data_IF_269213630181
#
_entry.id   IF_269213630181
#
_cell.length_a   1.000
_cell.length_b   1.000
_cell.length_c   1.000
_cell.angle_alpha   90.00
_cell.angle_beta   90.00
_cell.angle_gamma   90.00
#
_symmetry.space_group_name_H-M   'P 1'
#
loop_
_entity.id
_entity.type
_entity.pdbx_description
1 polymer ?
#
# COMPACT_ATOMS: atom_id res chain seq x y z
N UNK A 1 -18.37 5.50 16.62
CA UNK A 1 -17.07 5.68 17.16
C UNK A 1 -16.69 5.05 18.18
N UNK A 2 -15.61 3.69 18.28
CA UNK A 2 -15.49 2.67 18.87
C UNK A 2 -14.72 3.45 20.75
N UNK A 3 -14.57 2.86 21.52
CA UNK A 3 -13.59 3.03 22.44
C UNK A 3 -12.16 3.14 22.36
N UNK A 4 -11.58 2.64 20.69
CA UNK A 4 -10.07 2.42 20.31
C UNK A 4 -9.88 3.95 19.74
N UNK A 5 -11.43 4.37 19.21
CA UNK A 5 -11.27 6.10 18.30
C UNK A 5 -10.59 7.01 19.55
N UNK A 6 -11.56 6.99 20.46
CA UNK A 6 -11.01 7.98 21.63
C UNK A 6 -9.53 7.94 21.94
N UNK A 7 -9.48 6.78 23.13
CA UNK A 7 -8.02 6.31 23.13
C UNK A 7 -6.63 6.85 22.25
N UNK A 8 -6.87 7.06 20.79
CA UNK A 8 -6.09 6.84 19.99
C UNK A 8 -5.94 8.64 20.09
N UNK A 9 -7.25 9.23 20.15
CA UNK A 9 -7.54 10.76 19.61
C UNK A 9 -6.78 11.38 21.06
N UNK A 10 -6.32 10.85 22.19
CA UNK A 10 -5.99 11.15 23.56
C UNK A 10 -4.32 10.69 23.08
N UNK A 11 -4.13 10.09 22.76
CA UNK A 11 -2.24 9.54 22.57
C UNK A 11 -1.77 9.63 21.81
N UNK A 12 -2.08 9.86 20.75
CA UNK A 12 -1.57 9.82 19.27
C UNK A 12 -0.26 10.70 19.27
N UNK A 13 -0.56 11.67 19.88
CA UNK A 13 1.02 12.68 19.73
C UNK A 13 2.19 12.51 20.57
N UNK A 14 1.89 11.69 21.51
CA UNK A 14 3.52 11.11 22.43
C UNK A 14 3.21 9.58 21.80
N UNK A 15 2.31 9.00 21.26
CA UNK A 15 2.72 7.66 20.13
C UNK A 15 3.56 8.17 18.95
N UNK A 16 3.65 9.16 18.55
CA UNK A 16 3.68 9.54 16.98
C UNK A 16 5.18 10.16 16.86
N UNK A 17 5.78 10.95 18.11
CA UNK A 17 6.86 11.64 18.84
C UNK A 17 7.97 10.85 18.89
N UNK A 18 7.50 9.45 20.26
CA UNK A 18 8.21 7.91 20.37
C UNK A 18 8.88 7.76 18.54
N UNK A 19 7.74 7.18 18.12
CA UNK A 19 7.78 6.36 17.11
C UNK A 19 8.65 7.16 16.09
N UNK A 20 8.41 7.75 15.77
CA UNK A 20 9.36 8.69 14.33
C UNK A 20 10.48 9.11 15.11
N UNK A 21 10.22 9.24 16.40
CA UNK A 21 12.21 9.51 16.69
C UNK A 21 12.12 11.03 17.16
N UNK A 22 10.99 12.19 16.61
CA UNK A 22 11.04 13.45 17.29
C UNK A 22 11.47 14.28 18.13
N UNK A 23 12.20 15.16 18.02
CA UNK A 23 12.25 16.13 18.99
C UNK A 23 11.12 17.11 19.60
N UNK A 24 10.93 17.88 20.77
CA UNK A 24 9.78 18.61 20.62
C UNK A 24 9.96 19.55 19.59
N UNK A 25 10.59 20.53 19.15
CA UNK A 25 10.77 21.44 18.04
C UNK A 25 10.22 20.39 16.89
N UNK A 26 10.00 19.23 16.18
CA UNK A 26 9.87 18.93 14.94
C UNK A 26 8.27 18.43 15.60
N UNK A 27 8.20 17.40 16.77
CA UNK A 27 6.79 17.45 16.97
C UNK A 27 6.00 18.75 17.14
N UNK A 28 6.11 20.18 17.33
CA UNK A 28 5.67 21.51 16.95
C UNK A 28 5.33 21.74 15.34
N UNK A 29 6.35 21.36 14.93
CA UNK A 29 6.15 21.72 13.51
C UNK A 29 5.20 20.30 12.83
N UNK A 30 5.05 18.78 13.27
CA UNK A 30 4.40 17.87 12.68
C UNK A 30 3.19 18.31 13.15
N UNK A 31 2.69 18.35 14.43
CA UNK A 31 1.20 18.96 14.70
C UNK A 31 0.81 20.16 14.35
N UNK A 32 1.76 21.28 14.04
CA UNK A 32 0.72 22.60 13.81
C UNK A 32 0.44 22.52 12.42
N UNK A 33 0.72 21.48 11.47
CA UNK A 33 0.11 20.98 10.08
C UNK A 33 -1.24 20.13 10.20
N UNK A 34 -2.36 20.61 9.84
CA UNK A 34 -3.42 19.94 9.66
C UNK A 34 -3.97 18.50 8.84
N UNK A 35 -2.72 18.82 7.87
CA UNK A 35 -2.80 17.25 6.85
C UNK A 35 -2.22 16.33 7.94
N UNK A 36 -1.46 16.43 9.23
CA UNK A 36 -0.87 15.55 9.62
C UNK A 36 -2.06 14.98 10.82
N UNK A 37 -2.88 16.33 11.45
CA UNK A 37 -3.87 15.51 12.23
C UNK A 37 -4.81 15.21 11.40
N UNK A 38 -5.40 15.14 10.31
CA UNK A 38 -6.09 14.71 9.51
C UNK A 38 -6.03 12.85 9.34
N UNK A 39 -4.16 12.99 8.78
CA UNK A 39 -3.76 11.31 8.47
C UNK A 39 -3.70 10.84 9.43
N UNK A 40 -3.38 11.10 10.57
CA UNK A 40 -3.56 10.83 12.13
C UNK A 40 -5.03 9.97 12.26
N UNK A 41 -6.03 10.78 12.10
CA UNK A 41 -7.46 10.41 12.95
C UNK A 41 -7.45 9.31 11.58
N UNK A 42 -7.05 9.17 10.49
CA UNK A 42 -7.82 8.09 9.15
C UNK A 42 -6.76 6.58 9.77
N UNK A 43 -6.00 7.23 10.33
CA UNK A 43 -3.99 5.88 10.53
C UNK A 43 -4.99 4.83 11.14
N UNK A 44 -5.84 4.42 12.30
CA UNK A 44 -6.34 3.18 12.40
C UNK A 44 -6.75 2.24 11.69
N UNK A 45 -7.78 3.32 11.09
CA UNK A 45 -8.94 2.80 9.84
C UNK A 45 -7.78 2.31 8.63
N UNK A 46 -6.50 2.55 8.06
CA UNK A 46 -5.68 2.38 7.32
C UNK A 46 -4.85 1.39 7.50
N UNK A 47 -4.82 1.18 8.47
CA UNK A 47 -3.60 -0.35 9.25
C UNK A 47 -4.52 -1.20 9.19
N UNK A 48 -5.68 -1.37 9.40
CA UNK A 48 -6.82 -2.66 8.87
C UNK A 48 -7.45 -2.61 7.25
N UNK A 49 -6.64 -2.20 6.70
CA UNK A 49 -6.28 -2.51 5.19
C UNK A 49 -5.14 -3.11 4.46
N UNK A 50 -5.58 -3.76 3.86
CA UNK A 50 -4.46 -4.46 2.95
C UNK A 50 -4.32 -3.96 1.68
N UNK A 51 -3.16 -3.93 0.86
CA UNK A 51 -3.35 -3.02 -0.40
C UNK A 51 -2.64 -4.75 -1.00
N UNK A 52 -3.17 -5.02 -2.08
CA UNK A 52 -2.72 -6.07 -2.78
C UNK A 52 -2.81 -6.08 -4.71
N UNK A 53 -1.23 -5.98 -4.94
CA UNK A 53 -1.01 -5.98 -6.29
C UNK A 53 -0.84 -7.34 -6.89
N UNK A 54 -1.59 -7.67 -7.58
CA UNK A 54 -2.10 -8.82 -8.47
C UNK A 54 -1.31 -9.09 -9.81
N UNK A 55 -0.61 -9.90 -10.63
CA UNK A 55 0.07 -10.12 -11.61
C UNK A 55 -1.49 -10.64 -12.23
N UNK A 56 -1.91 -10.07 -13.39
CA UNK A 56 -3.29 -10.38 -14.02
C UNK A 56 -2.63 -10.88 -15.93
N UNK A 57 -2.08 -10.19 -16.14
CA UNK A 57 -0.78 -10.42 -17.19
C UNK A 57 0.84 -11.10 -17.42
N UNK A 58 1.08 -11.89 -17.55
CA UNK A 58 2.73 -12.11 -17.38
C UNK A 58 3.38 -12.61 -18.69
N UNK A 59 4.68 -12.37 -19.75
CA UNK A 59 4.95 -12.92 -20.65
C UNK A 59 6.77 -12.27 -20.57
N UNK A 60 7.36 -13.39 -20.80
CA UNK A 60 8.72 -13.07 -20.87
C UNK A 60 9.49 -12.68 -19.61
N UNK A 61 8.82 -12.73 -18.46
CA UNK A 61 9.15 -12.02 -17.04
C UNK A 61 10.85 -12.76 -16.40
N UNK A 62 11.57 -12.62 -16.68
CA UNK A 62 12.95 -12.44 -16.30
C UNK A 62 12.79 -12.75 -14.58
N UNK A 63 12.02 -12.06 -13.97
CA UNK A 63 11.80 -12.47 -12.58
C UNK A 63 11.04 -13.55 -12.05
N UNK A 64 10.54 -14.40 -12.85
CA UNK A 64 9.61 -14.92 -12.86
C UNK A 64 8.25 -15.11 -12.43
N UNK A 65 7.65 -13.89 -11.95
CA UNK A 65 6.35 -13.63 -11.96
C UNK A 65 4.97 -13.88 -12.62
N UNK A 66 4.25 -14.69 -12.32
CA UNK A 66 3.22 -14.84 -12.90
C UNK A 66 1.70 -14.96 -12.76
N UNK A 67 1.27 -14.85 -13.77
CA UNK A 67 -0.18 -14.71 -13.62
C UNK A 67 -0.74 -15.42 -12.19
N UNK A 68 -1.54 -14.72 -10.90
CA UNK A 68 -2.10 -14.47 -10.10
C UNK A 68 -1.08 -14.67 -8.92
N UNK A 69 0.12 -14.69 -8.80
CA UNK A 69 1.08 -13.89 -8.27
C UNK A 69 0.84 -12.70 -7.30
N UNK A 70 0.74 -12.65 -6.00
CA UNK A 70 0.34 -11.32 -5.59
C UNK A 70 1.48 -10.78 -4.42
N UNK A 71 1.67 -9.45 -4.48
CA UNK A 71 2.51 -8.53 -3.86
C UNK A 71 1.63 -7.93 -2.93
N UNK A 72 1.69 -7.98 -1.45
CA UNK A 72 1.35 -7.81 -0.53
C UNK A 72 1.74 -6.80 -0.06
N UNK A 73 1.01 -5.20 0.38
CA UNK A 73 1.23 -4.16 1.24
C UNK A 73 0.56 -4.25 2.62
N UNK A 74 0.74 -3.38 3.76
CA UNK A 74 0.17 -2.90 4.53
C UNK A 74 -0.32 -1.48 3.86
N UNK A 75 -1.93 -0.97 4.82
CA UNK A 75 -2.15 0.55 4.41
C UNK A 75 -1.73 1.47 4.16
N UNK A 76 0.02 1.24 4.97
CA UNK A 76 0.46 2.48 4.50
C UNK A 76 1.21 2.45 3.40
N UNK A 77 1.33 1.06 2.41
CA UNK A 77 2.13 0.88 1.57
C UNK A 77 3.36 0.34 1.40
N UNK A 78 3.57 -0.23 2.87
CA UNK A 78 5.17 -1.54 3.43
C UNK A 78 4.87 -2.51 2.76
N UNK A 79 5.77 -3.34 2.21
CA UNK A 79 6.08 -4.53 1.78
C UNK A 79 6.07 -5.56 2.53
N UNK A 80 4.89 -6.34 2.67
CA UNK A 80 4.69 -7.89 3.71
C UNK A 80 5.56 -8.72 2.87
N UNK A 81 6.79 -8.68 3.01
CA UNK A 81 7.81 -9.75 2.63
C UNK A 81 7.25 -11.05 2.77
N UNK A 82 7.08 -11.76 3.61
CA UNK A 82 6.55 -12.84 4.12
C UNK A 82 4.97 -13.33 3.30
N UNK A 83 4.76 -12.67 2.85
CA UNK A 83 3.10 -12.62 1.86
C UNK A 83 3.66 -12.83 0.19
N UNK A 84 4.48 -12.31 0.03
CA UNK A 84 5.08 -12.28 -1.26
C UNK A 84 5.69 -13.59 -1.60
N UNK A 85 5.60 -13.19 -3.11
CA UNK A 85 6.62 -14.74 -3.94
C UNK A 85 7.95 -14.15 -3.43
N UNK A 86 8.82 -15.45 -3.41
CA UNK A 86 10.37 -15.06 -2.55
C UNK A 86 11.21 -14.15 -3.67
N UNK A 87 10.63 -13.92 -4.91
CA UNK A 87 11.63 -12.69 -5.37
C UNK A 87 10.53 -11.83 -6.31
N UNK A 88 10.34 -10.74 -5.64
CA UNK A 88 10.27 -9.19 -5.51
C UNK A 88 10.91 -8.43 -7.05
N UNK A 89 10.47 -8.26 -8.09
CA UNK A 89 11.29 -7.33 -8.56
C UNK A 89 11.05 -5.92 -8.51
N UNK A 90 12.03 -5.10 -8.33
CA UNK A 90 12.24 -3.81 -8.21
C UNK A 90 11.30 -2.87 -9.26
N UNK A 91 11.66 -3.46 -10.74
CA UNK A 91 10.65 -2.81 -12.08
C UNK A 91 8.78 -3.43 -11.85
N UNK A 92 8.95 -4.32 -11.17
CA UNK A 92 7.43 -4.33 -10.75
C UNK A 92 6.55 -3.45 -9.42
N UNK A 93 7.30 -3.32 -8.46
CA UNK A 93 7.28 -2.89 -7.12
C UNK A 93 7.61 -0.95 -7.84
N UNK A 94 8.15 -0.76 -8.89
CA UNK A 94 8.18 0.39 -9.33
C UNK A 94 6.72 1.04 -9.98
N UNK A 95 5.81 0.28 -10.56
CA UNK A 95 4.71 -0.20 -11.17
C UNK A 95 3.55 0.15 -9.97
N UNK A 96 3.80 -0.61 -9.36
CA UNK A 96 2.79 -0.30 -7.84
C UNK A 96 3.05 0.78 -7.07
N UNK A 97 4.28 1.53 -7.11
CA UNK A 97 4.29 3.22 -6.39
C UNK A 97 3.13 4.14 -6.47
N UNK A 98 3.36 4.56 -7.71
CA UNK A 98 1.97 5.12 -8.27
C UNK A 98 -0.10 4.55 -7.69
N UNK A 99 0.30 3.16 -8.04
CA UNK A 99 -0.81 2.73 -7.96
C UNK A 99 -1.57 2.89 -6.33
N UNK A 100 -0.06 2.18 -5.54
CA UNK A 100 0.08 2.69 -4.00
C UNK A 100 -0.57 4.03 -3.70
N UNK A 101 0.12 5.23 -4.24
CA UNK A 101 0.01 6.30 -3.72
C UNK A 101 -1.06 7.22 -4.11
N UNK A 102 -1.88 6.44 -5.22
CA UNK A 102 -3.32 6.82 -5.30
C UNK A 102 -4.22 6.37 -4.94
N UNK A 103 -4.05 5.14 -4.37
CA UNK A 103 -4.65 4.13 -3.14
C UNK A 103 -5.27 5.24 -2.22
N UNK A 104 -4.00 5.36 -1.42
CA UNK A 104 -3.57 6.39 -0.36
C UNK A 104 -4.49 7.68 -0.25
N UNK A 105 -4.35 8.68 -1.33
CA UNK A 105 -5.01 9.68 -0.88
C UNK A 105 -6.26 9.63 -1.87
N UNK A 106 -7.00 8.71 -2.52
CA UNK A 106 -8.39 8.50 -1.94
C UNK A 106 -8.64 7.82 -0.72
N UNK A 107 -7.94 7.71 -0.20
CA UNK A 107 -8.75 6.72 1.15
C UNK A 107 -8.30 7.62 2.11
N UNK A 108 -7.62 8.49 2.49
CA UNK A 108 -7.54 10.02 2.70
C UNK A 108 -8.35 10.96 2.37
N UNK A 109 -8.98 10.91 1.05
CA UNK A 109 -10.13 11.65 1.03
C UNK A 109 -11.41 10.91 1.40
N UNK A 110 -11.28 9.70 1.91
CA UNK A 110 -12.82 9.46 2.32
C UNK A 110 -13.57 8.38 0.95
N UNK A 111 -13.07 8.52 -0.07
CA UNK A 111 -13.27 7.69 -1.36
C UNK A 111 -13.12 6.12 -1.24
N UNK A 112 -13.92 5.05 -1.71
CA UNK A 112 -13.09 4.03 -1.82
C UNK A 112 -12.07 3.58 -3.14
N UNK A 113 -11.11 3.37 -2.41
CA UNK A 113 -10.08 3.75 -3.33
C UNK A 113 -9.66 2.27 -4.99
N UNK A 114 -10.90 0.86 -4.06
CA UNK A 114 -11.28 0.12 -5.32
C UNK A 114 -12.26 0.76 -6.24
N UNK A 115 -12.74 2.22 -6.51
CA UNK A 115 -13.46 2.73 -7.51
C UNK A 115 -12.27 3.32 -8.25
N UNK A 116 -11.06 3.42 -7.93
CA UNK A 116 -10.11 4.08 -8.79
C UNK A 116 -10.26 3.29 -10.05
N UNK A 117 -10.31 4.44 -11.52
CA UNK A 117 -10.53 3.96 -12.76
C UNK A 117 -9.34 3.36 -13.49
N UNK A 118 -8.05 3.42 -13.27
CA UNK A 118 -7.10 3.45 -13.72
C UNK A 118 -6.05 2.25 -12.73
N UNK A 119 -6.84 1.21 -12.19
CA UNK A 119 -6.01 0.10 -11.38
C UNK A 119 -4.75 -0.46 -11.92
N UNK A 120 -4.39 -0.81 -13.64
CA UNK A 120 -3.56 -1.43 -13.85
C UNK A 120 -2.26 -0.60 -14.06
N UNK A 121 -1.68 -1.39 -14.24
CA UNK A 121 0.44 -1.06 -14.43
C UNK A 121 1.17 -1.87 -15.65
N UNK A 122 1.19 -1.32 -16.31
CA UNK A 122 2.88 -2.93 -16.83
C UNK A 122 4.26 -2.40 -15.69
N UNK A 123 4.73 -3.40 -15.75
CA UNK A 123 6.28 -3.03 -15.40
C UNK A 123 6.90 -2.18 -16.47
N UNK A 124 8.34 -2.00 -16.08
CA UNK A 124 9.00 -1.01 -16.80
C UNK A 124 9.42 -1.70 -17.75
N UNK A 125 9.54 -3.26 -18.35
CA UNK A 125 10.10 -3.70 -19.27
C UNK A 125 8.74 -3.82 -20.12
N UNK A 126 8.83 -3.22 -21.99
CA UNK A 126 8.68 -2.86 -22.46
C UNK A 126 8.37 -3.55 -23.43
N UNK A 127 8.62 -5.56 -23.06
CA UNK A 127 8.87 -5.97 -24.30
C UNK A 127 8.85 -6.41 -25.50
N UNK A 128 9.12 -7.51 -25.44
CA UNK A 128 9.76 -8.36 -26.55
C UNK A 128 9.48 -6.92 -27.99
N UNK A 129 8.71 -6.76 -28.43
CA UNK A 129 8.30 -5.96 -29.38
C UNK A 129 8.59 -4.45 -29.88
N UNK A 130 9.29 -4.11 -28.57
CA UNK A 130 9.57 -2.79 -28.79
C UNK A 130 11.21 -3.08 -27.60
N UNK A 131 12.03 -4.25 -27.98
CA UNK A 131 13.74 -4.45 -27.57
C UNK A 131 13.25 -4.89 -26.36
N UNK A 132 12.70 -5.00 -25.46
CA UNK A 132 12.67 -5.40 -24.26
C UNK A 132 12.45 -6.80 -24.26
N UNK A 133 12.01 -7.61 -22.96
CA UNK A 133 12.58 -9.35 -22.80
C UNK A 133 11.64 -9.57 -22.46
N UNK A 134 10.09 -8.76 -21.57
CA UNK A 134 8.87 -9.42 -21.52
C UNK A 134 8.38 -8.38 -20.27
N UNK A 135 7.14 -8.98 -19.88
CA UNK A 135 6.22 -7.23 -19.56
C UNK A 135 5.01 -8.37 -18.65
N UNK A 136 5.08 -7.76 -17.18
CA UNK A 136 3.58 -8.32 -16.75
C UNK A 136 2.76 -6.68 -16.39
N UNK A 137 1.73 -7.03 -16.50
CA UNK A 137 0.55 -5.91 -16.08
C UNK A 137 -0.03 -6.39 -14.26
N UNK A 138 -0.05 -5.83 -13.86
CA UNK A 138 -0.42 -5.47 -12.07
C UNK A 138 -1.50 -5.11 -12.13
N UNK A 139 -2.57 -5.65 -11.36
CA UNK A 139 -3.58 -5.16 -10.97
C UNK A 139 -4.05 -4.28 -9.55
N UNK A 140 -4.12 -3.52 -9.04
CA UNK A 140 -4.72 -3.15 -7.50
C UNK A 140 -6.00 -3.04 -6.57
N UNK A 141 -5.79 -3.86 -5.60
CA UNK A 141 -6.79 -4.31 -5.20
C UNK A 141 -6.60 -3.42 -3.22
N UNK A 142 -7.75 -2.78 -2.73
CA UNK A 142 -7.45 -2.50 -1.00
C UNK A 142 -8.59 -3.47 -0.85
N UNK A 143 -8.13 -4.16 0.72
CA UNK A 143 -8.75 -5.18 1.12
C UNK A 143 -9.07 -4.77 2.26
N UNK A 144 -9.99 -5.48 3.45
CA UNK A 144 -9.82 -6.10 4.41
C UNK A 144 -8.39 -6.67 5.25
N UNK A 145 -7.99 -6.21 6.07
CA UNK A 145 -7.15 -7.37 6.91
C UNK A 145 -7.03 -8.34 6.67
N UNK A 146 -8.51 -8.41 7.43
CA UNK A 146 -8.99 -9.92 8.28
C UNK A 146 -9.31 -10.72 7.38
N UNK A 147 -10.00 -10.13 6.06
CA UNK A 147 -9.73 -10.94 4.54
C UNK A 147 -8.68 -11.68 4.06
N UNK A 148 -7.83 -11.30 4.33
CA UNK A 148 -5.81 -11.35 3.87
C UNK A 148 -5.84 -13.08 4.85
N UNK A 149 -5.84 -12.60 6.15
CA UNK A 149 -5.60 -13.58 7.22
C UNK A 149 -6.81 -15.03 7.11
N UNK A 150 -7.77 -14.32 6.88
CA UNK A 150 -8.74 -15.68 6.73
C UNK A 150 -8.27 -16.98 5.44
N UNK A 151 -7.77 -16.06 4.29
CA UNK A 151 -7.36 -16.44 3.53
C UNK A 151 -6.18 -17.40 3.15
N UNK A 152 -5.38 -17.19 4.76
CA UNK A 152 -3.75 -17.76 5.05
C UNK A 152 -4.31 -18.88 5.72
N UNK A 153 -5.11 -19.40 6.40
CA UNK A 153 -5.35 -20.41 7.33
C UNK A 153 -6.42 -21.44 6.85
N UNK A 154 -6.46 -21.50 5.58
CA UNK A 154 -7.43 -22.51 4.82
C UNK A 154 -6.28 -22.46 3.91
#
# INVERSE_FOLDING_TARGET
MGIRDLAWRSVKWGVMKKHLGYTDDEMEIFQTDPRNEDILSKAPALMDKTIVVEVVESHGCNSRHRIGDKLYFDGAGNLLTRLCPKKVCVYALNAATSMIFAANELFYAGIDPNQMRFKRAGCFDVGVQCGGWGRIVLELAVMDRKEIEARSTG
#
